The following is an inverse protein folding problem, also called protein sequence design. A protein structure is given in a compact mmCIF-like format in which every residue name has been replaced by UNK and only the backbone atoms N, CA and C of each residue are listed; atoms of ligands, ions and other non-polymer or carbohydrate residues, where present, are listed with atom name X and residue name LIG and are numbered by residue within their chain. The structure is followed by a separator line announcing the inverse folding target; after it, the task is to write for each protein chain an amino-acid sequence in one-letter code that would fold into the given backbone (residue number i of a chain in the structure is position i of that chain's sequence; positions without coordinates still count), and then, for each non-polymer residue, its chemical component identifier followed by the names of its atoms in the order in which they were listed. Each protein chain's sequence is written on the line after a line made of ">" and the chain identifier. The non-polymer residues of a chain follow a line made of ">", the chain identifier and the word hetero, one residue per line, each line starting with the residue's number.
data_IF_197915831057
#
_entry.id   IF_197915831057
#
_cell.length_a   1.000
_cell.length_b   1.000
_cell.length_c   1.000
_cell.angle_alpha   90.00
_cell.angle_beta   90.00
_cell.angle_gamma   90.00
#
_symmetry.space_group_name_H-M   'P 1'
#
loop_
_entity.id
_entity.type
_entity.pdbx_description
1 polymer ?
#
# COMPACT_ATOMS: atom_id res chain seq x y z
N UNK A 1 -4.73 -12.35 7.27
CA UNK A 1 -3.73 -11.22 8.00
C UNK A 1 -3.55 -10.10 8.51
N UNK A 2 -3.85 -10.13 9.95
CA UNK A 2 -4.23 -9.13 10.65
C UNK A 2 -4.38 -7.47 10.30
N UNK A 3 -5.21 -6.80 9.23
CA UNK A 3 -5.14 -5.95 8.79
C UNK A 3 -4.98 -4.71 9.34
N UNK A 4 -5.22 -4.80 11.08
CA UNK A 4 -4.64 -3.51 11.64
C UNK A 4 -2.88 -3.52 11.97
N UNK A 5 -2.09 -4.55 11.38
CA UNK A 5 -0.90 -4.35 11.40
C UNK A 5 -0.38 -3.94 10.37
N UNK A 6 -0.78 -4.12 9.27
CA UNK A 6 -0.55 -3.80 7.94
C UNK A 6 -1.22 -1.99 8.25
N UNK A 7 -2.05 -1.47 8.68
CA UNK A 7 -2.11 0.05 8.88
C UNK A 7 -1.56 0.68 9.66
N UNK A 8 -0.74 -0.05 10.54
CA UNK A 8 0.13 0.33 11.79
C UNK A 8 1.20 1.04 11.28
N UNK A 9 2.29 -0.62 9.93
CA UNK A 9 2.99 -0.81 9.44
C UNK A 9 3.24 0.64 8.24
N UNK A 10 2.41 0.77 7.28
CA UNK A 10 2.02 1.88 6.64
C UNK A 10 1.85 3.47 7.15
N UNK A 11 1.45 3.34 8.08
CA UNK A 11 1.48 4.78 8.62
C UNK A 11 2.55 4.96 9.14
N UNK A 12 3.69 4.11 9.62
CA UNK A 12 4.85 4.13 10.31
C UNK A 12 5.49 4.47 8.82
N UNK A 13 5.28 4.18 7.62
CA UNK A 13 6.36 4.95 6.64
C UNK A 13 5.62 6.11 6.00
N UNK A 14 4.21 6.70 6.68
CA UNK A 14 4.24 7.92 6.16
C UNK A 14 3.12 8.01 5.08
N UNK A 15 2.72 6.35 4.57
CA UNK A 15 1.57 5.77 3.43
C UNK A 15 0.36 6.59 4.66
N UNK A 16 -0.39 7.41 4.12
CA UNK A 16 -2.05 7.78 4.80
C UNK A 16 -3.04 7.21 3.99
N UNK A 17 -4.18 6.76 4.23
CA UNK A 17 -5.61 6.58 3.99
C UNK A 17 -5.88 7.68 4.03
N UNK A 18 -5.92 8.64 3.22
CA UNK A 18 -6.76 9.99 3.01
C UNK A 18 -8.46 9.69 2.66
N UNK A 19 -8.80 8.73 2.13
CA UNK A 19 -10.01 8.71 2.03
C UNK A 19 -11.02 7.96 2.57
N UNK A 20 -9.92 7.00 3.80
CA UNK A 20 -10.98 5.73 4.61
C UNK A 20 -11.41 4.34 3.90
N UNK A 21 -10.74 4.37 2.60
CA UNK A 21 -11.34 3.12 1.64
C UNK A 21 -10.17 2.19 2.18
N UNK A 22 -8.94 2.27 2.73
CA UNK A 22 -8.13 1.54 2.80
C UNK A 22 -7.28 1.43 1.65
N UNK A 23 -7.16 2.73 0.69
CA UNK A 23 -6.11 3.09 -0.30
C UNK A 23 -5.05 4.15 0.65
N UNK A 24 -3.65 3.52 0.48
CA UNK A 24 -2.62 4.56 1.28
C UNK A 24 -2.22 4.92 0.04
N UNK A 25 -1.41 6.78 0.44
CA UNK A 25 -0.68 7.27 -0.47
C UNK A 25 0.45 7.57 0.11
N UNK A 26 1.89 8.03 -0.54
CA UNK A 26 2.45 8.43 0.30
C UNK A 26 3.18 9.77 -1.00
N UNK A 27 3.52 11.13 -0.92
CA UNK A 27 3.66 11.89 -1.59
C UNK A 27 4.63 11.92 -2.64
N UNK A 28 5.66 11.00 -2.26
CA UNK A 28 7.22 10.95 -2.55
C UNK A 28 7.15 9.74 -3.33
N UNK A 29 6.31 8.89 -3.54
CA UNK A 29 6.12 7.68 -4.04
C UNK A 29 5.46 7.62 -5.22
N UNK A 30 5.36 7.04 -6.53
CA UNK A 30 4.55 6.76 -7.54
C UNK A 30 3.48 5.79 -7.25
N UNK A 31 3.52 5.22 -6.14
CA UNK A 31 2.42 4.18 -6.04
C UNK A 31 1.71 4.37 -4.97
N UNK A 32 0.54 3.01 -4.97
CA UNK A 32 -0.56 3.24 -4.15
C UNK A 32 -1.10 1.83 -3.54
N UNK A 33 -0.98 1.57 -2.14
CA UNK A 33 -1.07 0.30 -1.58
C UNK A 33 -2.87 0.24 -1.21
N UNK A 34 -3.64 -0.54 -1.52
CA UNK A 34 -4.11 -1.09 -1.33
C UNK A 34 -4.25 -2.27 -0.17
N UNK A 35 -5.27 -2.22 0.92
CA UNK A 35 -5.42 -3.19 1.84
C UNK A 35 -6.97 -3.89 1.57
N UNK A 36 -7.54 -4.58 0.67
CA UNK A 36 -8.35 -5.44 0.92
C UNK A 36 -9.06 -6.77 1.86
N UNK A 37 -10.30 -5.75 2.47
CA UNK A 37 -11.02 -6.55 3.69
C UNK A 37 -10.17 -7.09 4.48
N UNK A 38 -10.65 -8.14 5.54
CA UNK A 38 -10.53 -8.66 6.34
C UNK A 38 -9.60 -9.59 6.27
N UNK A 39 -9.44 -10.26 5.24
CA UNK A 39 -8.61 -11.11 4.81
C UNK A 39 -6.85 -10.51 4.78
N UNK A 40 -7.24 -9.59 4.26
CA UNK A 40 -5.35 -8.32 4.61
C UNK A 40 -4.95 -8.78 2.98
N UNK A 41 -5.15 -9.13 2.11
CA UNK A 41 -4.63 -9.29 0.85
C UNK A 41 -4.31 -7.77 0.55
N UNK A 42 -3.17 -7.44 0.02
CA UNK A 42 -2.50 -6.05 -0.09
C UNK A 42 -2.12 -6.00 -1.33
N UNK A 43 -2.63 -4.99 -2.69
CA UNK A 43 -1.91 -4.35 -3.21
C UNK A 43 -1.38 -3.38 -3.81
N UNK A 44 -0.05 -3.35 -4.78
CA UNK A 44 -0.01 -2.37 -4.77
C UNK A 44 -0.21 -1.95 -6.27
N UNK A 45 -0.43 -0.48 -6.68
CA UNK A 45 -0.85 -0.32 -8.10
C UNK A 45 0.02 0.78 -7.91
N UNK A 46 0.04 0.98 -9.77
CA UNK A 46 0.86 2.65 -10.18
C UNK A 46 0.19 3.99 -9.62
N UNK A 47 0.47 4.87 -9.38
CA UNK A 47 -0.14 6.36 -9.48
C UNK A 47 0.14 6.98 -10.40
N UNK A 48 -1.35 7.04 -11.38
CA UNK A 48 -1.51 7.62 -12.78
C UNK A 48 -1.91 9.00 -12.10
N UNK A 49 -0.59 10.01 -12.73
CA UNK A 49 -1.50 11.50 -12.38
C UNK A 49 -2.17 12.05 -11.45
N UNK A 50 -3.11 12.28 -10.93
CA UNK A 50 -3.86 12.28 -9.67
C UNK A 50 -4.78 11.57 -8.84
N UNK A 51 -4.84 10.51 -9.44
CA UNK A 51 -6.39 9.86 -9.64
C UNK A 51 -5.95 8.52 -8.23
N UNK A 52 -4.18 9.04 -7.40
CA UNK A 52 -3.83 7.93 -6.29
C UNK A 52 -4.30 6.56 -6.35
N UNK A 53 -3.90 6.07 -7.51
CA UNK A 53 -4.13 4.49 -7.78
C UNK A 53 -5.43 3.79 -8.16
N UNK A 54 -6.53 5.18 -8.14
CA UNK A 54 -8.05 4.79 -8.51
C UNK A 54 -7.72 3.59 -9.88
N UNK A 55 -7.28 4.13 -10.84
CA UNK A 55 -7.39 3.48 -11.98
C UNK A 55 -5.65 2.81 -12.56
N UNK A 56 -4.82 3.29 -11.71
CA UNK A 56 -3.30 2.72 -11.91
C UNK A 56 -2.87 1.48 -12.37
N UNK A 57 -2.71 0.70 -12.93
CA UNK A 57 -2.67 -0.88 -13.36
C UNK A 57 -1.32 -1.60 -11.33
N UNK A 58 -2.80 -2.77 -11.35
CA UNK A 58 -1.52 -3.49 -10.07
C UNK A 58 -0.65 -4.04 -10.53
N UNK A 59 0.63 -3.57 -9.97
CA UNK A 59 2.07 -3.99 -10.18
C UNK A 59 1.99 -5.60 -9.75
N UNK A 60 2.02 -5.90 -8.08
CA UNK A 60 2.25 -6.54 -7.04
C UNK A 60 1.21 -6.78 -6.26
N UNK A 61 0.66 -8.12 -5.79
CA UNK A 61 0.15 -8.34 -4.28
C UNK A 61 0.73 -9.10 -3.80
N UNK A 62 0.69 -8.72 -2.62
CA UNK A 62 1.52 -9.15 -1.49
C UNK A 62 0.20 -10.11 -0.67
N UNK A 63 0.62 -11.60 0.08
CA UNK A 63 -0.14 -12.40 0.48
C UNK A 63 -0.01 -11.81 2.19
N UNK A 64 1.12 -11.60 2.25
CA UNK A 64 2.04 -11.21 4.54
C UNK A 64 2.13 -9.83 3.98
N UNK A 65 2.60 -9.52 5.35
CA UNK A 65 3.31 -8.45 6.19
C UNK A 65 4.54 -8.62 5.65
N UNK A 66 5.30 -9.59 5.68
CA UNK A 66 6.55 -10.05 5.73
C UNK A 66 6.75 -9.31 3.99
N UNK A 67 6.06 -10.15 2.78
CA UNK A 67 6.08 -9.72 1.77
C UNK A 67 6.36 -8.50 1.42
N UNK A 68 5.21 -7.19 1.74
CA UNK A 68 5.10 -5.95 1.87
C UNK A 68 6.58 -5.28 2.59
N UNK A 69 6.74 -5.80 4.04
CA UNK A 69 8.10 -4.84 4.21
C UNK A 69 9.58 -5.35 3.30
N UNK A 70 9.63 -6.27 2.96
CA UNK A 70 10.63 -7.15 1.76
C UNK A 70 10.93 -5.97 0.76
N UNK A 71 9.54 -5.74 -0.16
CA UNK A 71 9.51 -4.87 -0.72
C UNK A 71 9.88 -3.77 -0.84
N UNK A 72 9.04 -2.78 0.62
CA UNK A 72 9.46 -1.88 1.07
C UNK A 72 11.44 -1.32 0.93
N UNK A 73 11.40 -2.01 1.59
CA UNK A 73 13.25 -2.43 2.16
C UNK A 73 14.00 -2.43 0.75
N UNK A 74 13.66 -3.46 -0.15
CA UNK A 74 14.45 -3.17 -1.39
C UNK A 74 14.20 -2.48 -2.70
N UNK A 75 12.77 -1.90 -2.37
CA UNK A 75 12.40 -1.04 -3.72
C UNK A 75 12.44 0.45 -3.14
N UNK A 76 12.09 0.64 -1.97
CA UNK A 76 12.20 2.35 -1.45
C UNK A 76 12.99 2.65 -0.42
N UNK A 77 13.84 1.88 -0.42
CA UNK A 77 14.83 1.99 1.41
C UNK A 77 13.92 2.25 2.42
N UNK A 78 12.93 2.45 2.54
CA UNK A 78 11.97 2.35 3.80
C UNK A 78 10.96 0.97 4.49
#
# INVERSE_FOLDING_TARGET
>A
MSSQKIHEFLRSKNWFDTDRDARYINLNHPYAVLVAGEEGQITLREKVGFDDGQNGEEIYSFNSLNELQMWFENNIGE
#
